data_IF_199876117121
#
_entry.id   IF_199876117121
#
_cell.length_a   1.000
_cell.length_b   1.000
_cell.length_c   1.000
_cell.angle_alpha   90.00
_cell.angle_beta   90.00
_cell.angle_gamma   90.00
#
_symmetry.space_group_name_H-M   'P 1'
#
loop_
_entity.id
_entity.type
_entity.pdbx_description
1 polymer ?
#
# COMPACT_ATOMS: atom_id res chain seq x y z
N UNK A 1 -6.94 -7.32 -6.76
CA UNK A 1 -6.39 -5.87 -7.34
C UNK A 1 -6.72 -6.38 -8.85
N UNK A 2 -6.60 -5.87 -10.18
CA UNK A 2 -7.15 -5.85 -11.53
C UNK A 2 -6.12 -4.81 -12.25
N UNK A 3 -5.17 -5.46 -12.75
CA UNK A 3 -3.59 -4.61 -13.05
C UNK A 3 -3.93 -4.82 -14.65
N UNK A 4 -4.85 -4.94 -15.26
CA UNK A 4 -5.04 -4.75 -16.88
C UNK A 4 -5.77 -4.88 -17.23
N UNK A 5 -5.82 -3.36 -18.55
CA UNK A 5 -7.47 -3.20 -19.30
C UNK A 5 -7.21 -3.91 -20.49
N UNK A 6 -6.16 -5.06 -20.66
CA UNK A 6 -6.50 -5.70 -22.10
C UNK A 6 -6.57 -7.37 -21.44
N UNK A 7 -7.24 -7.74 -22.27
CA UNK A 7 -7.19 -9.41 -22.30
C UNK A 7 -5.79 -10.33 -21.79
N UNK A 8 -5.08 -10.07 -23.03
CA UNK A 8 -3.73 -11.03 -23.39
C UNK A 8 -2.73 -10.54 -22.04
N UNK A 9 -2.98 -8.87 -21.89
CA UNK A 9 -1.94 -8.59 -20.91
C UNK A 9 -2.77 -9.11 -18.81
N UNK A 10 -3.80 -8.53 -18.82
CA UNK A 10 -4.11 -9.44 -17.56
C UNK A 10 -3.75 -10.89 -17.23
N UNK A 11 -3.86 -11.95 -18.23
CA UNK A 11 -3.54 -13.09 -18.50
C UNK A 11 -2.12 -13.19 -18.10
N UNK A 12 -1.21 -12.74 -19.06
CA UNK A 12 0.38 -12.65 -18.45
C UNK A 12 0.36 -11.86 -17.15
N UNK A 13 0.34 -11.22 -16.36
CA UNK A 13 0.04 -10.27 -15.22
C UNK A 13 -0.14 -10.86 -14.03
N UNK A 14 -1.15 -11.80 -14.50
CA UNK A 14 -2.05 -12.28 -13.14
C UNK A 14 -1.74 -13.64 -13.21
N UNK A 15 -1.36 -14.24 -14.25
CA UNK A 15 -0.71 -15.42 -14.46
C UNK A 15 -2.05 -16.58 -14.31
N UNK A 16 -2.67 -15.93 -15.62
CA UNK A 16 -4.21 -17.15 -15.31
C UNK A 16 -4.12 -16.89 -16.93
N UNK A 17 -5.56 -18.07 -16.87
CA UNK A 17 -6.16 -17.97 -18.90
C UNK A 17 -6.38 -16.91 -18.74
N UNK A 18 -6.59 -16.24 -20.37
CA UNK A 18 -7.37 -15.34 -20.62
C UNK A 18 -8.67 -15.16 -20.49
N UNK A 19 -9.56 -16.39 -20.58
CA UNK A 19 -11.51 -16.24 -20.05
C UNK A 19 -11.57 -15.96 -18.69
N UNK A 20 -10.28 -15.78 -17.66
CA UNK A 20 -10.28 -14.90 -16.26
C UNK A 20 -10.70 -13.65 -16.25
N UNK A 21 -10.17 -12.83 -17.87
CA UNK A 21 -10.74 -11.19 -18.05
C UNK A 21 -11.79 -10.81 -18.05
N UNK A 22 -12.54 -11.52 -19.00
CA UNK A 22 -13.79 -11.92 -19.63
C UNK A 22 -15.09 -12.34 -17.79
N UNK A 23 -14.55 -13.00 -17.25
CA UNK A 23 -15.12 -13.52 -16.56
C UNK A 23 -15.20 -12.35 -15.10
N UNK A 24 -14.28 -11.71 -14.98
CA UNK A 24 -13.83 -10.90 -13.77
C UNK A 24 -14.68 -9.59 -14.59
N UNK A 25 -14.41 -9.18 -15.32
CA UNK A 25 -14.94 -8.23 -16.04
C UNK A 25 -16.75 -8.02 -15.89
N UNK A 26 -17.41 -9.76 -16.23
CA UNK A 26 -18.89 -9.87 -15.95
C UNK A 26 -19.40 -9.46 -14.59
N UNK A 27 -17.93 -10.34 -13.46
CA UNK A 27 -18.77 -10.11 -12.71
C UNK A 27 -18.76 -8.43 -11.52
N UNK A 28 -17.53 -7.60 -12.16
CA UNK A 28 -17.62 -6.31 -11.55
C UNK A 28 -18.76 -5.25 -12.27
N UNK A 29 -19.31 -5.79 -13.58
CA UNK A 29 -21.00 -5.31 -13.78
C UNK A 29 -21.48 -5.71 -13.40
N UNK A 30 -21.73 -7.20 -12.91
CA UNK A 30 -22.89 -7.26 -12.19
C UNK A 30 -23.06 -7.02 -10.58
N UNK A 31 -21.98 -6.76 -10.38
CA UNK A 31 -22.08 -5.76 -9.01
C UNK A 31 -22.54 -4.38 -8.91
N UNK A 32 -21.83 -3.53 -9.83
CA UNK A 32 -22.17 -2.42 -10.24
C UNK A 32 -24.10 -2.52 -10.54
N UNK A 33 -24.71 -3.61 -11.68
CA UNK A 33 -26.53 -3.54 -11.64
C UNK A 33 -26.60 -3.98 -10.32
N UNK A 34 -26.34 -4.74 -9.79
CA UNK A 34 -26.81 -5.25 -7.81
C UNK A 34 -27.27 -3.85 -7.25
N UNK A 35 -25.74 -3.37 -6.89
CA UNK A 35 -25.68 -2.19 -6.52
C UNK A 35 -26.47 -1.01 -6.70
N UNK A 36 -26.79 -0.04 -8.11
CA UNK A 36 -27.88 0.25 -8.75
C UNK A 36 -28.98 -0.16 -8.60
N UNK A 37 -29.59 -1.43 -8.69
CA UNK A 37 -31.04 -2.20 -8.93
C UNK A 37 -31.69 -1.83 -7.09
N UNK A 38 -30.55 -2.28 -6.39
CA UNK A 38 -31.50 -2.15 -5.01
C UNK A 38 -30.64 -0.88 -4.24
N UNK A 39 -30.04 -0.32 -4.70
CA UNK A 39 -29.83 1.30 -4.02
C UNK A 39 -28.93 0.81 -2.82
N UNK A 40 -27.55 0.29 -3.52
CA UNK A 40 -26.97 -0.24 -1.80
C UNK A 40 -26.26 0.85 -1.86
N UNK A 41 -25.59 1.29 -0.89
CA UNK A 41 -24.77 1.81 -0.23
C UNK A 41 -22.99 1.86 0.16
N UNK A 42 -22.81 0.39 -0.68
CA UNK A 42 -21.73 0.05 -0.85
C UNK A 42 -20.59 0.70 -2.11
N UNK A 43 -19.51 0.27 -1.61
CA UNK A 43 -18.44 1.34 -2.70
C UNK A 43 -17.58 0.07 -3.17
N UNK A 44 -17.59 0.14 -4.84
CA UNK A 44 -16.76 -0.92 -5.73
C UNK A 44 -15.83 -0.27 -5.93
N UNK A 45 -14.98 -0.65 -5.84
CA UNK A 45 -13.06 -0.38 -6.10
C UNK A 45 -12.38 -1.19 -7.08
N UNK A 46 -11.42 -0.57 -8.05
CA UNK A 46 -10.52 -1.58 -8.65
C UNK A 46 -9.53 -0.57 -8.18
N UNK A 47 -8.15 -1.49 -8.14
CA UNK A 47 -6.66 -1.32 -7.89
C UNK A 47 -6.21 -1.94 -8.67
N UNK A 48 -4.70 -1.26 -9.26
CA UNK A 48 -4.02 -1.31 -9.78
C UNK A 48 -2.55 -1.57 -9.09
N UNK A 49 -1.59 -2.35 -8.95
CA UNK A 49 -0.60 -2.14 -9.16
C UNK A 49 0.32 -2.56 -9.98
N UNK A 50 0.94 -1.15 -9.93
CA UNK A 50 1.95 -1.01 -11.36
C UNK A 50 3.25 -1.16 -10.44
N UNK A 51 3.39 -2.47 -12.00
CA UNK A 51 5.17 -2.58 -11.55
C UNK A 51 5.37 -1.62 -12.98
N UNK A 52 6.84 -1.43 -13.02
CA UNK A 52 7.45 0.02 -13.88
C UNK A 52 7.38 -1.10 -15.32
N UNK A 53 7.21 -2.26 -15.99
CA UNK A 53 7.23 -3.11 -17.12
C UNK A 53 5.68 -3.17 -17.67
N UNK A 54 4.40 -2.85 -16.36
CA UNK A 54 3.10 -2.86 -16.54
C UNK A 54 2.24 -1.42 -17.15
N UNK A 55 3.34 -0.35 -17.35
CA UNK A 55 3.03 0.72 -17.70
C UNK A 55 1.83 1.39 -19.25
N UNK A 56 2.12 0.03 -19.56
CA UNK A 56 1.62 0.18 -20.83
C UNK A 56 -0.04 -0.03 -20.27
N UNK A 57 -0.49 -0.49 -19.27
CA UNK A 57 -1.55 -0.84 -19.24
C UNK A 57 -2.43 0.24 -18.38
N UNK A 58 -1.96 1.51 -17.83
CA UNK A 58 -2.27 2.74 -17.21
C UNK A 58 -3.65 3.37 -17.61
N UNK A 59 -3.56 3.03 -19.14
CA UNK A 59 -4.48 4.37 -19.90
C UNK A 59 -5.63 3.10 -20.53
N UNK A 60 -5.39 1.92 -20.91
CA UNK A 60 -6.15 0.85 -21.10
C UNK A 60 -7.29 0.45 -19.57
N UNK A 61 -6.41 0.26 -18.59
CA UNK A 61 -7.14 -0.22 -17.21
C UNK A 61 -8.20 1.12 -17.10
N UNK A 62 -7.78 1.96 -16.91
CA UNK A 62 -8.29 3.45 -17.07
C UNK A 62 -9.89 3.36 -17.82
N UNK A 63 -9.84 3.09 -19.18
CA UNK A 63 -10.84 3.33 -20.11
C UNK A 63 -11.95 1.94 -19.35
N UNK A 64 -11.10 1.07 -19.36
CA UNK A 64 -12.32 -0.65 -18.81
C UNK A 64 -13.00 -0.14 -17.83
N UNK A 65 -12.04 0.80 -16.50
CA UNK A 65 -12.81 1.21 -15.54
C UNK A 65 -14.00 2.14 -15.92
N UNK A 66 -14.15 3.37 -16.57
CA UNK A 66 -15.27 3.87 -16.96
C UNK A 66 -15.79 3.02 -17.72
N UNK A 67 -15.74 1.89 -18.55
CA UNK A 67 -17.04 1.13 -19.20
C UNK A 67 -17.77 0.62 -18.05
N UNK A 68 -17.13 -0.39 -17.27
CA UNK A 68 -17.55 -1.28 -16.40
C UNK A 68 -18.37 -0.94 -14.71
N UNK A 69 -17.85 0.70 -14.92
CA UNK A 69 -18.75 1.57 -14.13
C UNK A 69 -18.38 1.46 -12.71
N UNK A 70 -17.28 0.90 -12.05
CA UNK A 70 -16.86 0.80 -10.16
C UNK A 70 -16.97 2.41 -10.12
N UNK A 71 -16.93 2.29 -8.55
CA UNK A 71 -17.13 3.87 -8.41
C UNK A 71 -15.66 4.80 -8.21
N UNK A 72 -14.47 3.75 -8.12
CA UNK A 72 -13.20 4.10 -8.83
C UNK A 72 -11.80 3.47 -8.95
N UNK A 73 -10.89 3.33 -9.49
CA UNK A 73 -9.85 3.02 -9.72
C UNK A 73 -8.74 3.39 -9.04
N UNK A 74 -7.68 2.98 -8.04
CA UNK A 74 -6.57 3.12 -7.71
C UNK A 74 -5.83 2.55 -8.26
N UNK A 75 -4.80 3.60 -8.56
CA UNK A 75 -3.24 3.34 -8.93
C UNK A 75 -2.23 3.66 -8.24
N UNK A 76 -1.25 2.56 -7.86
CA UNK A 76 -0.38 2.51 -6.48
C UNK A 76 0.94 1.75 -7.26
N UNK A 77 1.99 2.41 -7.11
CA UNK A 77 3.20 1.26 -7.59
C UNK A 77 3.08 -0.16 -6.74
N UNK A 78 3.83 -0.71 -6.45
CA UNK A 78 4.56 -2.40 -6.72
C UNK A 78 5.40 -1.65 -5.44
N UNK A 79 5.03 -2.41 -3.72
CA UNK A 79 6.12 -2.03 -3.20
C UNK A 79 6.80 -3.51 -2.83
N UNK A 80 8.32 -3.20 -3.17
CA UNK A 80 9.30 -4.40 -2.36
C UNK A 80 9.39 -4.79 -1.21
N UNK A 81 9.59 -6.02 -1.09
CA UNK A 81 10.35 -6.24 0.54
C UNK A 81 11.16 -5.69 1.24
N UNK A 82 11.62 -6.23 2.28
CA UNK A 82 12.61 -5.79 2.61
C UNK A 82 14.13 -5.94 2.00
N UNK A 83 13.78 -7.08 1.66
CA UNK A 83 15.37 -7.88 0.56
C UNK A 83 15.00 -7.25 -0.86
N UNK A 84 14.37 -6.80 -0.72
CA UNK A 84 14.45 -6.25 -2.82
C UNK A 84 14.49 -7.23 -3.41
N UNK A 85 13.59 -8.88 -3.38
CA UNK A 85 13.38 -9.55 -4.07
C UNK A 85 13.06 -9.76 -6.11
N UNK A 86 12.00 -8.21 -5.79
CA UNK A 86 11.31 -8.04 -6.83
C UNK A 86 12.46 -6.91 -7.99
N UNK A 87 13.43 -6.48 -7.29
CA UNK A 87 14.09 -5.45 -8.06
C UNK A 87 13.38 -4.59 -8.71
N UNK A 88 12.86 -3.45 -7.54
CA UNK A 88 12.07 -2.38 -8.45
C UNK A 88 12.38 -1.17 -8.47
N UNK A 89 12.64 -0.87 -9.06
CA UNK A 89 13.64 0.52 -10.09
C UNK A 89 12.62 1.28 -9.97
N UNK A 90 12.50 2.38 -8.62
CA UNK A 90 11.22 3.31 -8.37
C UNK A 90 11.41 5.00 -8.89
N UNK A 91 12.83 4.77 -9.66
CA UNK A 91 12.75 6.26 -10.64
C UNK A 91 12.56 5.75 -11.64
N UNK A 92 11.93 4.86 -12.50
CA UNK A 92 11.24 4.61 -13.68
C UNK A 92 9.91 5.31 -13.34
N UNK A 93 9.12 5.11 -11.95
CA UNK A 93 7.68 5.18 -11.80
C UNK A 93 7.79 7.16 -12.62
N UNK A 94 9.08 7.98 -12.22
CA UNK A 94 8.93 9.34 -12.92
C UNK A 94 8.63 9.32 -13.96
N UNK A 95 9.15 8.43 -15.16
CA UNK A 95 8.71 8.61 -16.48
C UNK A 95 7.19 8.23 -17.10
N UNK A 96 6.22 8.20 -15.63
CA UNK A 96 5.13 7.51 -16.24
C UNK A 96 4.49 9.19 -15.41
N UNK A 97 4.26 9.55 -15.22
CA UNK A 97 3.45 10.83 -14.34
C UNK A 97 2.64 11.65 -15.44
N UNK A 98 3.11 11.80 -16.15
CA UNK A 98 2.32 12.46 -17.99
C UNK A 98 0.94 11.53 -18.00
N UNK A 99 1.55 9.90 -18.08
CA UNK A 99 0.36 9.12 -18.06
C UNK A 99 -0.71 8.65 -17.49
N UNK A 100 0.17 8.55 -15.94
CA UNK A 100 -0.79 8.36 -14.88
C UNK A 100 -2.02 10.15 -14.81
N UNK A 101 -1.34 11.04 -14.98
CA UNK A 101 -2.46 12.24 -15.22
C UNK A 101 -3.03 12.41 -16.17
N UNK A 102 -3.05 11.82 -17.37
CA UNK A 102 -4.17 11.27 -18.43
C UNK A 102 -5.10 10.46 -17.74
N UNK A 103 -4.37 9.21 -16.91
CA UNK A 103 -5.67 8.60 -16.37
C UNK A 103 -6.62 8.82 -15.41
N UNK A 104 -5.69 9.89 -14.70
CA UNK A 104 -6.91 10.84 -14.15
C UNK A 104 -7.61 11.56 -14.90
N UNK A 105 -7.68 11.66 -15.91
CA UNK A 105 -9.20 12.31 -16.96
C UNK A 105 -9.70 11.92 -17.11
N UNK A 106 -9.34 10.38 -17.10
CA UNK A 106 -11.29 9.40 -17.16
C UNK A 106 -12.23 9.17 -16.18
N UNK A 107 -11.93 10.08 -15.10
CA UNK A 107 -12.84 10.38 -14.35
C UNK A 107 -13.85 11.25 -14.37
N UNK A 108 -14.97 11.24 -14.04
CA UNK A 108 -16.44 11.72 -14.13
C UNK A 108 -17.21 11.56 -12.99
N UNK A 109 -18.52 11.93 -13.21
CA UNK A 109 -19.27 12.01 -11.68
C UNK A 109 -19.39 10.59 -10.99
N UNK A 110 -19.29 9.87 -11.81
CA UNK A 110 -19.79 8.50 -11.10
C UNK A 110 -18.66 7.75 -10.88
N UNK A 111 -17.51 7.76 -11.61
CA UNK A 111 -16.29 6.52 -11.56
C UNK A 111 -14.89 7.69 -11.78
N UNK A 112 -14.40 7.79 -10.19
CA UNK A 112 -12.99 7.76 -10.31
C UNK A 112 -12.07 7.52 -10.44
N UNK A 113 -10.82 7.86 -11.32
CA UNK A 113 -9.63 7.05 -11.41
C UNK A 113 -8.55 8.07 -10.01
N UNK A 114 -7.81 7.56 -9.13
CA UNK A 114 -7.05 8.13 -8.06
C UNK A 114 -5.73 7.34 -8.04
N UNK A 115 -4.68 8.31 -8.66
CA UNK A 115 -3.06 8.34 -8.26
C UNK A 115 -3.18 8.23 -6.81
N UNK A 116 -2.38 7.50 -6.49
CA UNK A 116 -1.37 7.64 -5.06
C UNK A 116 -0.33 7.85 -5.14
N UNK A 117 -0.39 9.30 -5.28
CA UNK A 117 0.89 10.31 -6.16
C UNK A 117 1.62 10.61 -4.27
N UNK A 118 1.42 10.39 -3.25
CA UNK A 118 2.30 10.08 -2.10
C UNK A 118 2.97 8.69 -2.52
N UNK A 119 2.55 7.71 -2.83
CA UNK A 119 3.35 6.73 -2.99
C UNK A 119 3.88 6.72 -4.19
N UNK A 120 3.28 7.06 -5.42
CA UNK A 120 4.34 6.97 -6.70
C UNK A 120 5.66 7.79 -6.26
N UNK A 121 5.33 8.68 -5.80
CA UNK A 121 6.60 9.69 -5.80
C UNK A 121 8.01 9.29 -4.33
N UNK A 122 7.00 8.28 -3.90
CA UNK A 122 7.91 7.65 -2.61
C UNK A 122 8.91 6.87 -3.52
N UNK A 123 10.20 7.00 -3.55
CA UNK A 123 11.85 6.58 -3.98
C UNK A 123 12.38 5.38 -3.23
N UNK A 124 10.94 5.21 -1.75
CA UNK A 124 11.61 3.89 -1.09
C UNK A 124 12.71 4.23 0.31
N UNK A 125 13.46 3.37 0.39
CA UNK A 125 14.11 3.75 1.47
C UNK A 125 15.24 5.22 1.50
N UNK A 126 15.99 5.32 0.31
CA UNK A 126 16.69 6.23 -0.06
C UNK A 126 16.07 7.85 0.24
N UNK A 127 14.97 7.76 -0.03
CA UNK A 127 14.26 9.08 0.15
C UNK A 127 13.76 8.96 2.28
N UNK A 128 14.32 8.34 3.11
CA UNK A 128 13.66 8.19 4.18
C UNK A 128 14.70 9.36 5.04
N UNK A 129 14.71 10.17 5.83
CA UNK A 129 15.16 10.83 6.33
C UNK A 129 15.28 10.81 7.94
N UNK A 130 14.54 9.56 8.32
CA UNK A 130 14.53 9.42 10.05
C UNK A 130 15.20 7.64 10.17
N UNK A 131 15.84 7.76 11.52
CA UNK A 131 16.28 6.36 11.48
C UNK A 131 15.60 5.56 12.42
N UNK A 132 14.82 6.50 13.71
CA UNK A 132 13.63 5.14 14.55
C UNK A 132 12.67 5.27 14.11
N UNK A 133 11.94 4.14 14.35
CA UNK A 133 10.37 3.96 14.21
C UNK A 133 9.90 4.49 15.21
N UNK A 134 8.95 5.69 15.49
CA UNK A 134 8.01 5.92 16.38
C UNK A 134 6.01 5.61 16.09
N UNK A 135 6.09 5.56 14.92
CA UNK A 135 5.14 4.94 14.34
C UNK A 135 4.55 3.68 14.80
N UNK A 136 5.29 2.43 15.06
CA UNK A 136 5.28 1.38 15.40
C UNK A 136 3.96 1.34 16.27
N UNK A 137 3.72 2.01 17.69
CA UNK A 137 2.59 2.23 18.04
C UNK A 137 1.39 2.50 17.77
N UNK A 138 0.93 3.21 17.02
CA UNK A 138 -0.20 3.94 16.02
C UNK A 138 -0.59 2.83 14.81
N UNK A 139 -0.27 1.32 14.69
CA UNK A 139 -0.31 0.46 13.70
C UNK A 139 0.40 -1.12 13.74
N UNK A 140 -0.30 -1.73 14.50
CA UNK A 140 0.13 -2.90 14.42
C UNK A 140 -0.31 -4.05 13.68
N UNK A 141 0.39 -4.80 13.25
CA UNK A 141 -0.20 -5.99 11.94
C UNK A 141 -0.32 -7.29 12.50
N UNK A 142 -0.91 -8.34 12.23
CA UNK A 142 -1.43 -9.71 12.38
C UNK A 142 -1.38 -10.51 10.81
N UNK A 143 -0.55 -11.40 10.93
CA UNK A 143 -0.63 -12.16 10.00
C UNK A 143 -1.55 -13.39 10.49
N UNK A 144 -1.69 -14.05 9.02
CA UNK A 144 -2.46 -14.79 8.87
C UNK A 144 -2.59 -16.05 9.76
N UNK A 145 -1.62 -16.47 10.66
CA UNK A 145 -0.80 -17.59 11.37
C UNK A 145 -1.53 -17.04 12.94
N UNK A 146 -1.67 -15.33 12.90
CA UNK A 146 -1.99 -14.94 14.34
C UNK A 146 -0.86 -14.29 15.05
N UNK A 147 0.03 -14.58 14.55
CA UNK A 147 1.31 -13.75 14.60
C UNK A 147 1.40 -12.36 14.59
N UNK A 148 1.45 -11.34 15.54
CA UNK A 148 1.56 -10.27 15.86
C UNK A 148 3.03 -9.86 15.78
N UNK A 149 3.15 -8.50 14.90
CA UNK A 149 4.70 -7.77 14.76
C UNK A 149 4.13 -6.20 14.74
N UNK A 150 5.20 -5.36 15.13
CA UNK A 150 5.23 -3.60 14.60
C UNK A 150 4.87 -3.46 13.62
N UNK A 151 5.24 -4.22 12.08
CA UNK A 151 4.34 -3.66 10.65
C UNK A 151 4.85 -5.23 9.64
N UNK A 152 4.65 -5.55 8.63
CA UNK A 152 4.53 -6.45 8.23
C UNK A 152 5.69 -7.19 7.67
N UNK A 153 6.79 -5.96 7.95
CA UNK A 153 8.38 -6.18 7.02
C UNK A 153 9.19 -6.93 8.11
N UNK A 154 8.19 -7.11 9.34
CA UNK A 154 8.98 -7.60 10.77
C UNK A 154 8.39 -8.81 10.98
N UNK A 155 7.63 -9.68 9.71
CA UNK A 155 7.15 -10.99 10.16
C UNK A 155 7.89 -11.88 9.86
N UNK A 156 9.12 -11.82 9.25
CA UNK A 156 10.14 -13.31 9.12
C UNK A 156 10.81 -13.34 10.10
N UNK A 157 11.48 -15.02 10.07
CA UNK A 157 11.76 -15.34 11.41
C UNK A 157 13.22 -14.65 11.63
N UNK A 158 13.75 -13.88 10.84
CA UNK A 158 15.12 -13.04 11.08
C UNK A 158 15.08 -12.48 11.87
N UNK A 159 13.87 -11.86 11.72
CA UNK A 159 13.11 -10.22 12.97
C UNK A 159 11.78 -10.92 14.09
N UNK A 160 12.34 -12.35 14.34
CA UNK A 160 11.60 -12.89 15.33
C UNK A 160 11.70 -11.91 17.26
N UNK A 161 12.48 -11.54 17.02
CA UNK A 161 13.04 -10.29 18.09
C UNK A 161 12.02 -9.46 17.94
N UNK A 162 10.92 -8.72 17.17
CA UNK A 162 10.47 -7.97 17.37
C UNK A 162 9.01 -9.12 17.03
N UNK A 163 8.47 -9.88 17.31
CA UNK A 163 7.60 -10.69 17.00
C UNK A 163 6.85 -10.31 18.76
N UNK A 164 5.60 -9.68 18.79
CA UNK A 164 4.48 -9.19 20.52
C UNK A 164 4.30 -10.38 20.82
N UNK A 165 3.87 -11.41 19.93
CA UNK A 165 2.54 -12.42 20.52
C UNK A 165 1.75 -13.25 19.46
N UNK A 166 1.05 -14.13 19.87
CA UNK A 166 0.25 -14.68 19.00
C UNK A 166 -1.45 -14.68 19.52
N UNK A 167 -2.03 -14.28 18.41
CA UNK A 167 -3.44 -14.44 19.33
C UNK A 167 -4.25 -15.80 19.12
N UNK A 168 -3.94 -16.59 18.38
CA UNK A 168 -4.24 -18.29 18.51
C UNK A 168 -3.98 -18.41 20.05
N UNK A 169 -2.62 -18.06 20.62
CA UNK A 169 -2.25 -18.35 22.21
C UNK A 169 -2.58 -17.31 23.42
N UNK A 170 -2.51 -15.92 23.11
CA UNK A 170 -3.37 -15.03 23.94
C UNK A 170 -3.72 -14.37 22.88
N UNK A 171 -4.90 -13.79 24.24
CA UNK A 171 -6.06 -12.50 23.78
C UNK A 171 -5.32 -11.19 23.18
N UNK A 172 -5.31 -10.62 22.19
CA UNK A 172 -5.24 -9.04 21.94
C UNK A 172 -5.04 -7.78 22.81
N UNK A 173 -5.74 -8.24 23.41
CA UNK A 173 -6.15 -7.33 24.97
C UNK A 173 -4.37 -7.82 25.97
N UNK A 174 -4.02 -9.04 25.70
CA UNK A 174 -3.15 -9.28 26.68
C UNK A 174 -1.64 -8.99 26.30
N UNK A 175 -1.61 -9.05 24.73
CA UNK A 175 -0.47 -8.49 23.95
C UNK A 175 -0.44 -7.29 23.77
N UNK A 176 -1.25 -6.60 23.81
CA UNK A 176 -0.92 -5.46 23.47
C UNK A 176 -0.42 -4.33 25.55
N UNK A 177 -1.10 -5.00 26.35
CA UNK A 177 -0.56 -4.87 27.39
C UNK A 177 0.67 -5.53 28.26
N UNK A 178 1.48 -5.90 27.12
CA UNK A 178 2.17 -7.14 27.61
C UNK A 178 3.41 -6.57 27.55
N UNK A 179 4.65 -6.50 28.65
CA UNK A 179 6.16 -6.42 28.70
C UNK A 179 6.65 -6.47 27.54
N UNK A 180 6.31 -7.32 26.84
CA UNK A 180 7.16 -7.89 25.51
C UNK A 180 6.48 -6.67 24.25
N UNK A 181 5.23 -6.41 24.44
CA UNK A 181 5.02 -5.23 23.40
C UNK A 181 6.09 -3.94 23.81
N UNK A 182 5.67 -3.24 24.96
CA UNK A 182 6.95 -2.39 25.27
C UNK A 182 7.99 -2.46 25.36
N UNK A 183 8.46 -3.69 25.37
CA UNK A 183 9.94 -3.63 25.01
C UNK A 183 10.23 -3.91 23.65
N UNK A 184 9.72 -4.15 22.57
CA UNK A 184 9.83 -4.03 21.14
C UNK A 184 9.50 -3.03 20.92
N UNK A 185 8.53 -2.12 21.15
CA UNK A 185 7.81 -0.57 20.98
C UNK A 185 9.18 0.46 21.63
N UNK A 186 9.46 0.23 22.40
CA UNK A 186 11.22 0.97 23.02
C UNK A 186 12.14 0.64 22.46
N UNK A 187 12.43 -0.57 21.77
CA UNK A 187 13.74 -1.10 20.84
C UNK A 187 13.24 -0.40 19.29
N UNK A 188 12.29 -0.49 18.82
CA UNK A 188 11.84 -0.19 17.71
C UNK A 188 12.39 1.76 17.49
N UNK A 189 11.56 2.14 18.57
CA UNK A 189 12.24 4.27 19.02
C UNK A 189 13.46 4.44 19.33
N UNK A 190 14.36 3.17 19.91
CA UNK A 190 16.35 3.83 20.19
C UNK A 190 16.93 3.74 19.05
N UNK A 191 18.26 3.82 19.42
CA UNK A 191 19.13 4.35 18.46
C UNK A 191 19.60 3.07 17.87
N UNK A 192 19.36 1.80 18.88
CA UNK A 192 19.70 0.21 18.11
C UNK A 192 18.72 0.33 16.86
N UNK A 193 17.85 0.83 16.70
CA UNK A 193 17.20 0.30 15.08
C UNK A 193 17.24 1.31 14.57
N UNK A 194 17.56 0.97 13.03
CA UNK A 194 17.62 1.51 11.71
C UNK A 194 16.63 1.20 10.86
N UNK A 195 15.83 2.29 10.85
CA UNK A 195 14.94 2.31 9.84
C UNK A 195 15.50 2.20 8.26
N UNK A 196 16.54 2.76 7.99
CA UNK A 196 17.00 2.75 6.46
C UNK A 196 17.79 1.53 6.20
N UNK A 197 17.94 0.73 7.11
CA UNK A 197 18.64 -0.58 6.76
C UNK A 197 17.64 -1.70 7.68
N UNK A 198 16.58 -1.80 8.00
CA UNK A 198 16.14 -2.55 8.37
C UNK A 198 14.58 -2.57 8.11
N UNK A 199 14.02 -1.56 7.35
CA UNK A 199 12.18 -1.22 6.67
C UNK A 199 12.78 -2.24 5.43
N UNK A 200 11.77 -2.46 5.21
CA UNK A 200 10.95 -2.79 3.59
C UNK A 200 10.89 -1.04 2.47
N UNK A 201 11.62 -1.36 1.72
CA UNK A 201 11.10 0.34 0.37
C UNK A 201 9.85 0.91 0.58
N UNK A 202 8.80 0.50 1.28
CA UNK A 202 7.78 1.20 1.81
C UNK A 202 7.49 1.40 2.88
N UNK A 203 7.28 2.73 3.49
CA UNK A 203 6.75 2.07 5.58
C UNK A 203 5.36 2.84 4.99
N UNK A 204 4.04 2.13 5.70
CA UNK A 204 2.70 2.68 6.12
C UNK A 204 2.83 3.72 7.16
N UNK A 205 3.86 3.60 7.75
CA UNK A 205 3.71 4.69 8.81
C UNK A 205 4.92 5.86 8.62
N UNK A 206 4.94 6.09 7.34
CA UNK A 206 6.41 6.84 6.60
C UNK A 206 6.13 8.30 7.16
N UNK A 207 5.01 8.95 7.01
CA UNK A 207 4.36 10.24 7.18
C UNK A 207 4.22 10.32 8.97
N UNK A 208 3.71 9.28 9.78
CA UNK A 208 3.81 9.24 10.89
C UNK A 208 5.07 9.74 11.64
N UNK A 209 5.72 8.72 11.14
CA UNK A 209 7.48 8.59 11.59
C UNK A 209 7.98 10.10 11.50
N UNK A 210 7.82 10.38 10.21
CA UNK A 210 8.21 11.99 9.47
C UNK A 210 7.64 13.51 10.63
N UNK A 211 6.92 13.06 10.81
CA UNK A 211 5.99 13.76 12.12
C UNK A 211 6.89 13.87 13.40
N UNK A 212 6.36 12.82 13.95
CA UNK A 212 7.47 12.14 14.90
C UNK A 212 8.54 12.81 15.33
N UNK A 213 9.48 12.24 14.36
CA UNK A 213 11.15 12.68 14.28
C UNK A 213 11.39 14.10 13.90
N UNK A 214 10.70 14.81 13.39
CA UNK A 214 10.64 16.33 13.63
C UNK A 214 10.21 17.26 14.92
N UNK A 215 9.33 16.15 15.42
CA UNK A 215 8.80 16.75 16.82
C UNK A 215 9.98 16.25 17.31
N UNK A 216 10.45 15.51 17.64
CA UNK A 216 11.82 15.03 19.05
C UNK A 216 12.84 15.88 18.51
N UNK A 217 13.25 16.10 17.20
CA UNK A 217 14.38 16.97 17.07
C UNK A 217 14.05 18.51 17.42
N UNK A 218 12.58 18.90 17.60
CA UNK A 218 12.32 20.14 17.58
C UNK A 218 12.63 21.01 16.05
N UNK A 219 11.84 20.05 15.05
CA UNK A 219 12.10 21.24 13.57
C UNK A 219 10.43 21.41 13.64
N UNK A 220 10.28 23.07 14.11
CA UNK A 220 9.10 23.27 13.62
C UNK A 220 8.66 23.27 12.56
N UNK A 221 9.26 23.60 11.53
CA UNK A 221 9.33 23.48 10.26
C UNK A 221 8.20 22.63 9.31
N UNK A 222 8.42 21.39 9.83
CA UNK A 222 8.23 20.23 9.68
C UNK A 222 6.75 19.67 9.95
N UNK A 223 6.32 20.01 10.90
CA UNK A 223 5.16 20.12 12.29
C UNK A 223 4.08 21.16 11.33
N UNK A 224 4.34 22.36 10.63
CA UNK A 224 3.76 22.96 10.26
C UNK A 224 3.31 23.01 8.78
N UNK A 225 3.73 21.97 8.32
CA UNK A 225 3.42 21.53 6.81
C UNK A 225 2.14 20.90 6.96
N UNK A 226 0.80 21.83 6.19
CA UNK A 226 -0.24 20.73 6.05
C UNK A 226 -0.20 19.66 5.42
N UNK A 227 -0.52 18.71 6.45
CA UNK A 227 -0.83 17.48 6.00
C UNK A 227 -1.64 17.25 4.44
N UNK A 228 -1.63 17.07 3.19
CA UNK A 228 -2.01 16.71 2.14
C UNK A 228 -3.39 16.03 2.37
N UNK A 229 -4.32 16.81 2.13
CA UNK A 229 -5.85 16.19 1.56
C UNK A 229 -5.82 15.25 0.85
#
# INVERSE_FOLDING_TARGET
NFSAGERKRYAEIMGVKENHFERVCQNIEDMVKIKQRDNLKVTIGMQMVLMPEDEDQIIPLAKLGKELRPDYLIIKHCTDNEDGDLGIDYDKYEKFYDKLREAEKFSDESYKVVVKWSKIKDKGNSGRKYQRCYGAPFMLQMSGSGLVAPCGALFNEKYKKFHIGNICETRFKDIWNSERYWSVMNYLASEKFNAQKMCASLCLQHKVNEALDAHVKGDADLLNQELPK
#
